data_IF_758636197077
#
_entry.id   IF_758636197077
#
_cell.length_a   1.000
_cell.length_b   1.000
_cell.length_c   1.000
_cell.angle_alpha   90.00
_cell.angle_beta   90.00
_cell.angle_gamma   90.00
#
_symmetry.space_group_name_H-M   'P 1'
#
loop_
_entity.id
_entity.type
_entity.pdbx_description
1 polymer ?
#
# COMPACT_ATOMS: atom_id res chain seq x y z
N UNK A 1 -19.33 29.62 21.84
CA UNK A 1 -17.35 29.75 21.25
C UNK A 1 -16.92 28.15 21.24
N UNK A 2 -17.68 27.30 20.43
CA UNK A 2 -17.28 25.75 20.26
C UNK A 2 -15.79 25.60 19.82
N UNK A 3 -14.71 24.78 20.66
CA UNK A 3 -14.13 24.29 20.45
C UNK A 3 -13.87 23.15 19.40
N UNK A 4 -12.68 23.94 18.14
CA UNK A 4 -12.53 22.97 17.33
C UNK A 4 -11.39 22.11 17.90
N UNK A 5 -11.49 20.97 17.79
CA UNK A 5 -10.45 20.05 17.93
C UNK A 5 -9.83 19.44 16.18
N UNK A 6 -9.12 20.08 16.50
CA UNK A 6 -8.39 19.84 15.23
C UNK A 6 -7.29 17.94 15.17
N UNK A 7 -8.54 17.73 14.61
CA UNK A 7 -7.61 16.44 14.21
C UNK A 7 -6.39 16.47 13.57
N UNK A 8 -5.22 15.74 13.79
CA UNK A 8 -4.15 16.71 13.08
C UNK A 8 -3.90 15.44 12.43
N UNK A 9 -4.58 15.16 10.96
CA UNK A 9 -4.88 13.99 10.03
C UNK A 9 -3.43 13.96 9.38
N UNK A 10 -2.47 13.23 9.13
CA UNK A 10 -1.43 13.14 8.66
C UNK A 10 -1.92 13.01 7.40
N UNK A 11 -1.63 13.77 6.58
CA UNK A 11 -1.89 13.18 4.84
C UNK A 11 -0.56 12.98 3.73
N UNK A 12 -0.69 12.10 2.65
CA UNK A 12 -0.54 11.81 1.95
C UNK A 12 0.01 13.16 1.22
N UNK A 13 1.65 13.48 0.97
CA UNK A 13 2.46 14.54 0.27
C UNK A 13 2.17 14.14 -1.31
N UNK A 14 1.60 13.07 -1.86
CA UNK A 14 1.39 13.22 -3.10
C UNK A 14 0.04 13.66 -3.48
N UNK A 15 -1.06 12.91 -2.98
CA UNK A 15 -2.22 13.37 -3.19
C UNK A 15 -3.29 14.06 -2.59
N UNK A 16 -2.52 14.27 -1.14
CA UNK A 16 -3.24 15.48 0.03
C UNK A 16 -4.31 14.30 0.49
N UNK A 17 -4.40 12.60 0.75
CA UNK A 17 -5.58 12.31 1.12
C UNK A 17 -5.18 12.03 2.57
N UNK A 18 -6.14 11.46 3.35
CA UNK A 18 -5.67 11.23 4.61
C UNK A 18 -4.60 9.66 4.52
N UNK A 19 -3.61 9.47 5.59
CA UNK A 19 -2.70 8.66 4.93
C UNK A 19 -3.46 7.11 5.81
N UNK A 20 -4.52 7.13 6.76
CA UNK A 20 -5.01 5.94 7.24
C UNK A 20 -6.66 5.64 6.05
N UNK A 21 -6.37 5.96 5.22
CA UNK A 21 -7.64 5.34 4.06
C UNK A 21 -6.95 4.19 3.17
N UNK A 22 -5.65 4.34 3.09
CA UNK A 22 -5.00 3.02 2.50
C UNK A 22 -3.71 2.72 2.97
N UNK A 23 -2.93 2.02 2.28
CA UNK A 23 -1.62 0.90 2.57
C UNK A 23 -0.89 1.99 2.72
N UNK A 24 0.17 2.21 3.68
CA UNK A 24 1.03 3.51 3.94
C UNK A 24 2.51 3.11 3.69
N UNK A 25 3.50 3.56 3.24
CA UNK A 25 4.78 3.12 3.46
C UNK A 25 5.48 4.83 3.43
N UNK A 26 6.56 4.08 4.72
CA UNK A 26 7.28 5.41 5.17
C UNK A 26 8.94 4.95 4.53
N UNK A 27 9.25 6.03 4.21
CA UNK A 27 10.78 5.71 3.29
C UNK A 27 11.92 6.33 4.37
N UNK A 28 13.12 5.85 4.43
CA UNK A 28 14.34 6.10 5.27
C UNK A 28 14.44 7.80 5.45
N UNK A 29 14.28 8.08 4.62
CA UNK A 29 14.22 10.00 4.79
C UNK A 29 12.84 10.48 5.33
N UNK A 30 12.21 9.36 6.06
CA UNK A 30 11.24 10.03 7.02
C UNK A 30 9.58 10.92 6.41
N UNK A 31 9.83 10.21 5.23
CA UNK A 31 8.79 11.19 4.90
C UNK A 31 7.98 9.36 4.25
N UNK A 32 6.27 9.88 4.38
CA UNK A 32 5.06 8.44 4.58
C UNK A 32 4.13 9.14 3.39
N UNK A 33 4.02 8.13 2.46
CA UNK A 33 2.97 8.23 0.91
C UNK A 33 2.23 7.05 1.48
N UNK A 34 0.89 6.91 0.63
CA UNK A 34 -0.25 6.12 0.56
C UNK A 34 1.01 5.11 -0.77
N UNK A 35 1.09 3.67 -0.20
CA UNK A 35 2.33 2.99 -1.22
C UNK A 35 1.80 2.84 -2.81
N UNK A 36 0.12 3.66 -3.27
CA UNK A 36 0.32 3.32 -4.78
C UNK A 36 1.01 4.61 -5.22
N UNK A 37 0.47 6.09 -4.53
CA UNK A 37 1.17 7.27 -4.91
C UNK A 37 2.34 6.78 -5.18
N UNK A 38 3.40 6.57 -4.15
CA UNK A 38 4.78 5.89 -4.19
C UNK A 38 5.17 5.15 -5.45
N UNK A 39 4.19 4.40 -5.63
CA UNK A 39 4.29 2.77 -6.62
C UNK A 39 4.24 3.82 -8.21
N UNK A 40 3.50 4.91 -7.82
CA UNK A 40 3.01 5.57 -9.21
C UNK A 40 4.26 6.27 -9.72
N UNK A 41 4.55 7.32 -8.83
CA UNK A 41 6.01 7.88 -9.04
C UNK A 41 7.11 7.48 -9.43
N UNK A 42 7.31 6.10 -8.51
CA UNK A 42 8.60 5.23 -8.91
C UNK A 42 9.00 4.55 -10.51
N UNK A 43 7.33 3.90 -10.83
CA UNK A 43 6.94 3.48 -12.24
C UNK A 43 7.46 4.61 -13.21
N UNK A 44 6.93 5.93 -13.05
CA UNK A 44 7.01 7.20 -14.34
C UNK A 44 8.19 7.51 -13.89
N UNK A 45 9.48 7.68 -12.63
CA UNK A 45 11.02 7.90 -12.87
C UNK A 45 11.63 6.96 -13.14
N UNK A 46 11.39 5.57 -13.59
CA UNK A 46 11.99 4.46 -13.52
C UNK A 46 13.04 4.40 -14.33
N UNK A 47 13.07 5.62 -15.73
CA UNK A 47 14.30 5.45 -16.78
C UNK A 47 15.50 6.84 -16.47
N UNK A 48 14.51 7.59 -15.02
CA UNK A 48 14.97 9.37 -15.30
C UNK A 48 16.47 8.56 -14.07
N UNK A 49 17.40 8.63 -14.77
CA UNK A 49 18.10 8.11 -13.92
C UNK A 49 18.89 9.14 -12.26
N UNK A 50 18.12 10.32 -12.63
CA UNK A 50 18.43 11.37 -11.48
C UNK A 50 17.42 11.34 -10.88
N UNK A 51 16.04 10.56 -10.81
CA UNK A 51 15.10 10.98 -10.11
C UNK A 51 14.51 9.31 -9.94
N UNK A 52 15.29 8.34 -10.47
CA UNK A 52 14.72 6.92 -10.49
C UNK A 52 15.19 6.69 -8.50
N UNK A 53 14.34 5.72 -8.03
CA UNK A 53 14.38 5.69 -6.83
C UNK A 53 14.34 6.20 -5.64
N UNK A 54 13.67 7.87 -6.37
CA UNK A 54 13.48 9.03 -5.54
C UNK A 54 12.70 9.47 -3.96
N UNK A 55 13.09 9.99 -2.75
CA UNK A 55 11.94 10.65 -2.38
C UNK A 55 10.94 11.42 -3.54
N UNK A 56 10.01 11.48 -3.61
CA UNK A 56 9.23 12.53 -4.38
C UNK A 56 9.27 13.72 -3.66
N UNK A 57 9.34 14.00 -2.70
CA UNK A 57 9.76 15.05 -1.82
C UNK A 57 11.05 15.17 -1.69
N UNK A 58 11.21 15.09 -0.96
CA UNK A 58 12.98 15.34 -0.92
C UNK A 58 14.13 15.04 -1.66
N UNK A 59 13.95 14.12 -2.56
CA UNK A 59 14.85 13.25 -3.60
C UNK A 59 15.73 12.28 -3.62
N UNK A 60 15.95 12.83 -2.04
CA UNK A 60 17.01 11.29 -1.11
C UNK A 60 16.49 9.74 -1.74
N UNK A 61 17.86 9.36 -2.23
CA UNK A 61 18.02 8.12 -2.98
C UNK A 61 16.96 6.86 -2.35
N UNK A 62 16.24 5.90 -2.32
CA UNK A 62 15.90 5.27 -1.94
C UNK A 62 16.33 3.96 -2.26
N UNK A 63 16.66 2.42 -1.53
CA UNK A 63 16.24 1.55 -2.69
C UNK A 63 14.97 0.78 -3.08
N UNK A 64 15.26 -0.50 -3.74
CA UNK A 64 13.91 -0.96 -4.26
C UNK A 64 12.38 -0.95 -3.06
N UNK A 65 10.92 -0.21 -3.87
CA UNK A 65 9.73 -0.93 -2.92
C UNK A 65 9.31 -2.06 -2.60
N UNK A 66 9.01 -2.72 -1.17
CA UNK A 66 8.98 -3.51 -1.18
C UNK A 66 7.52 -4.35 -2.11
N UNK A 67 8.10 -5.40 -2.11
CA UNK A 67 6.66 -6.23 -2.78
C UNK A 67 5.94 -6.94 -1.57
N UNK A 68 4.69 -5.45 -1.75
CA UNK A 68 3.64 -6.32 -0.47
C UNK A 68 1.92 -7.16 -0.85
N UNK A 69 1.78 -7.68 0.10
CA UNK A 69 0.64 -8.70 -0.49
C UNK A 69 -0.33 -7.60 -1.09
N UNK A 70 -1.48 -8.32 -1.69
CA UNK A 70 -2.08 -7.25 -2.85
C UNK A 70 -1.71 -6.91 -4.13
N UNK A 71 -0.57 -6.78 -3.98
CA UNK A 71 0.56 -6.07 -5.29
C UNK A 71 0.10 -7.53 -6.54
N UNK A 72 -0.06 -6.94 -7.99
CA UNK A 72 -0.88 -7.99 -8.94
C UNK A 72 1.08 -7.88 -9.28
N UNK A 73 1.09 -9.50 -9.94
CA UNK A 73 2.41 -9.43 -10.82
C UNK A 73 2.94 -8.32 -12.18
N UNK A 74 1.67 -7.53 -12.47
CA UNK A 74 1.41 -6.57 -13.93
C UNK A 74 2.32 -5.35 -12.88
N UNK A 75 2.16 -5.01 -11.88
CA UNK A 75 2.70 -3.90 -11.27
C UNK A 75 3.96 -3.92 -10.40
N UNK A 76 4.30 -5.10 -10.33
CA UNK A 76 5.90 -5.67 -9.74
C UNK A 76 6.82 -5.42 -10.97
N UNK A 77 7.70 -4.18 -11.20
CA UNK A 77 8.54 -3.75 -12.22
C UNK A 77 9.72 -3.45 -11.91
N UNK A 78 11.16 -3.95 -12.69
CA UNK A 78 12.29 -3.65 -12.55
C UNK A 78 12.41 -2.47 -12.28
N UNK A 79 13.55 -2.13 -11.70
CA UNK A 79 14.28 -0.96 -11.54
C UNK A 79 13.27 -0.11 -10.03
N UNK A 80 11.85 -0.54 -10.18
CA UNK A 80 11.26 -0.50 -9.13
C UNK A 80 11.49 -1.17 -7.78
N UNK A 81 11.33 -2.30 -8.09
CA UNK A 81 10.97 -3.70 -6.94
C UNK A 81 12.35 -4.90 -6.62
N UNK A 82 12.98 -4.29 -7.69
CA UNK A 82 14.09 -5.00 -8.21
C UNK A 82 14.96 -4.81 -9.17
N UNK A 83 16.52 -5.19 -9.45
CA UNK A 83 16.82 -5.15 -10.22
C UNK A 83 16.90 -5.73 -12.10
N UNK A 84 17.07 -4.78 -12.92
CA UNK A 84 16.86 -5.46 -14.15
C UNK A 84 17.77 -6.82 -14.79
N UNK A 85 18.91 -6.52 -13.70
CA UNK A 85 19.83 -7.58 -13.97
C UNK A 85 19.29 -9.01 -13.07
N UNK A 86 18.03 -8.84 -12.37
CA UNK A 86 17.94 -10.10 -11.41
C UNK A 86 16.46 -10.96 -12.19
N UNK A 87 16.37 -11.55 -11.78
CA UNK A 87 15.36 -12.74 -12.18
C UNK A 87 14.03 -12.28 -11.85
N UNK A 88 12.57 -12.44 -12.29
CA UNK A 88 11.71 -11.86 -11.30
C UNK A 88 11.63 -12.80 -9.77
N UNK A 89 11.26 -11.59 -9.00
CA UNK A 89 11.42 -12.49 -7.53
C UNK A 89 10.03 -12.95 -7.29
N UNK A 90 10.46 -14.17 -5.99
CA UNK A 90 9.30 -14.95 -5.44
C UNK A 90 7.92 -14.31 -4.93
N UNK A 91 6.79 -14.64 -5.58
CA UNK A 91 5.85 -13.68 -5.20
C UNK A 91 4.81 -14.65 -4.70
N UNK A 92 4.13 -14.86 -3.95
CA UNK A 92 3.16 -15.73 -3.40
C UNK A 92 1.47 -14.28 -3.05
N UNK A 93 0.72 -14.11 -3.42
CA UNK A 93 -0.32 -13.93 -3.17
C UNK A 93 -1.14 -14.51 -1.67
N UNK A 94 -1.16 -13.81 -0.78
CA UNK A 94 -2.07 -14.43 -0.01
C UNK A 94 -3.70 -13.88 0.12
N UNK A 95 -4.10 -14.96 0.14
CA UNK A 95 -5.77 -14.68 -0.29
C UNK A 95 -6.47 -13.81 1.16
N UNK A 96 -7.60 -13.56 1.04
CA UNK A 96 -8.21 -12.76 2.01
C UNK A 96 -8.62 -13.95 3.62
N UNK A 97 -7.65 -13.49 4.62
CA UNK A 97 -7.67 -14.31 5.77
C UNK A 97 -8.97 -14.53 6.67
N UNK A 98 -9.95 -13.86 6.60
CA UNK A 98 -10.95 -13.45 6.80
C UNK A 98 -11.72 -14.97 6.93
N UNK A 99 -12.58 -15.87 7.82
CA UNK A 99 -13.48 -16.70 7.42
C UNK A 99 -14.33 -16.31 7.69
N UNK A 100 -15.53 -16.91 6.77
CA UNK A 100 -16.74 -16.65 6.18
C UNK A 100 -17.99 -16.91 7.83
N UNK A 101 -18.39 -16.06 8.24
CA UNK A 101 -19.13 -16.51 9.12
C UNK A 101 -20.77 -16.75 9.54
N UNK A 102 -21.37 -16.57 7.90
CA UNK A 102 -22.26 -16.80 7.13
C UNK A 102 -22.74 -17.22 6.19
N UNK A 103 -23.79 -17.81 5.67
CA UNK A 103 -23.90 -17.91 4.20
C UNK A 103 -23.48 -19.67 3.57
N UNK A 104 -23.78 -20.03 2.92
CA UNK A 104 -23.26 -21.53 2.23
C UNK A 104 -21.86 -21.78 2.67
N UNK A 105 -21.16 -21.08 2.36
CA UNK A 105 -19.62 -21.64 2.38
C UNK A 105 -18.88 -21.06 4.52
N UNK A 106 -20.40 -21.07 4.94
CA UNK A 106 -19.66 -20.35 7.14
C UNK A 106 -18.79 -21.81 6.96
N UNK A 107 -17.51 -20.80 7.58
CA UNK A 107 -17.01 -21.83 8.32
C UNK A 107 -15.39 -21.83 7.68
N UNK A 108 -15.36 -21.92 6.18
CA UNK A 108 -14.67 -21.31 5.15
C UNK A 108 -13.98 -20.16 4.83
N UNK A 109 -12.28 -20.19 4.46
CA UNK A 109 -11.83 -18.73 4.21
C UNK A 109 -11.91 -18.43 3.23
N UNK A 110 -12.17 -17.20 3.03
CA UNK A 110 -12.68 -15.94 1.80
C UNK A 110 -11.85 -16.15 0.78
N UNK A 111 -12.50 -16.39 -0.31
CA UNK A 111 -11.53 -16.45 -1.80
C UNK A 111 -11.47 -15.20 -2.46
N UNK A 112 -12.04 -14.16 -1.93
CA UNK A 112 -11.32 -12.54 -2.35
C UNK A 112 -9.86 -12.47 -2.32
N UNK A 113 -9.47 -11.70 -3.22
CA UNK A 113 -8.06 -10.70 -3.41
C UNK A 113 -7.95 -10.10 -2.40
N UNK A 114 -6.70 -9.84 -1.62
CA UNK A 114 -6.83 -8.48 -0.42
C UNK A 114 -7.05 -7.65 -0.88
N UNK A 115 -6.61 -6.40 -0.16
CA UNK A 115 -6.25 -5.10 -0.43
C UNK A 115 -5.26 -4.80 -0.04
N UNK A 116 -4.34 -4.25 -1.08
CA UNK A 116 -2.58 -4.03 -1.62
C UNK A 116 -2.21 -3.45 -0.27
N UNK A 117 -1.00 -4.23 0.57
CA UNK A 117 -0.96 -4.32 1.43
C UNK A 117 -1.42 -4.64 2.89
N UNK A 118 -2.59 -5.64 2.53
CA UNK A 118 -3.05 -5.99 3.78
C UNK A 118 -3.65 -7.94 3.47
N UNK A 119 -3.78 -8.34 4.58
CA UNK A 119 -4.22 -9.52 4.20
C UNK A 119 -5.98 -10.26 4.59
N UNK A 120 -6.51 -8.85 4.23
CA UNK A 120 -7.73 -9.00 4.00
C UNK A 120 -8.13 -8.14 2.72
N UNK A 121 -9.58 -8.46 2.53
CA UNK A 121 -10.12 -8.32 1.11
C UNK A 121 -11.20 -6.57 1.23
N UNK A 122 -11.65 -5.86 0.50
CA UNK A 122 -11.95 -4.76 1.23
C UNK A 122 -13.34 -4.74 1.43
N UNK A 123 -14.33 -6.15 2.01
CA UNK A 123 -15.49 -6.44 2.37
C UNK A 123 -14.84 -6.65 4.00
N UNK A 124 -14.00 -7.42 4.27
CA UNK A 124 -13.30 -7.67 5.12
C UNK A 124 -12.34 -7.05 6.29
N UNK A 125 -11.56 -5.98 5.05
CA UNK A 125 -10.71 -4.97 5.85
C UNK A 125 -11.11 -4.02 6.65
N UNK A 126 -12.04 -4.61 7.67
CA UNK A 126 -12.27 -3.71 9.06
C UNK A 126 -11.45 -2.64 9.84
N UNK A 127 -10.21 -2.58 9.05
CA UNK A 127 -9.36 -1.62 10.15
C UNK A 127 -9.71 -0.03 9.16
N UNK A 128 -10.87 -0.24 7.95
CA UNK A 128 -11.33 1.25 7.53
C UNK A 128 -12.97 1.54 7.46
N UNK A 129 -13.54 0.84 8.64
CA UNK A 129 -14.49 1.27 9.12
C UNK A 129 -14.29 1.41 10.56
N UNK A 130 -14.04 2.70 11.14
CA UNK A 130 -14.82 3.09 12.47
C UNK A 130 -15.75 2.44 12.76
N UNK A 131 -15.43 1.78 14.41
CA UNK A 131 -16.24 0.78 14.90
C UNK A 131 -17.47 0.92 14.95
N UNK A 132 -19.04 0.52 14.15
CA UNK A 132 -20.05 0.61 14.59
C UNK A 132 -20.30 -0.70 15.08
N UNK A 133 -20.03 -1.75 15.71
CA UNK A 133 -20.45 -2.41 16.67
C UNK A 133 -20.15 -2.29 18.19
N UNK A 134 -20.93 -1.78 18.88
CA UNK A 134 -22.23 -2.41 19.44
C UNK A 134 -22.73 -1.17 20.08
#
# INVERSE_FOLDING_TARGET
MTEHEESNVEECMICSMPLCEQYCHKLECGHTFHYECLLTSAIINRRHSSSHNSCPYCRTKHGYLPIINGLTKTKIKPGVHYSFSDNFPEYTLVKCQHILTRGKRKGEPCDKKPQLGFTYCKAHNKANLITKDT
#
